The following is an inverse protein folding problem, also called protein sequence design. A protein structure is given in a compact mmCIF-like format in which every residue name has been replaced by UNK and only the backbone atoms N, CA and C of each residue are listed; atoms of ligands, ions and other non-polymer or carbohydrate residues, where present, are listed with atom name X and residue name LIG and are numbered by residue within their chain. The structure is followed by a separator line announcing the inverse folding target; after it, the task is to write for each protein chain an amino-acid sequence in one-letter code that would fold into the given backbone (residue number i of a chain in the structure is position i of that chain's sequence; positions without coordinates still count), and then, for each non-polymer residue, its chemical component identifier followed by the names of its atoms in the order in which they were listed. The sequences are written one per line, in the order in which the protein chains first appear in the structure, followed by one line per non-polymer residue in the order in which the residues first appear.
data_IF_444067897949
#
_entry.id   IF_444067897949
#
_cell.length_a   1.000
_cell.length_b   1.000
_cell.length_c   1.000
_cell.angle_alpha   90.00
_cell.angle_beta   90.00
_cell.angle_gamma   90.00
#
_symmetry.space_group_name_H-M   'P 1'
#
loop_
_entity.id
_entity.type
_entity.pdbx_description
1 polymer ?
#
# COMPACT_ATOMS: atom_id res chain seq x y z
N UNK A 1 25.46 39.38 -8.92
CA UNK A 1 24.69 38.21 -9.42
C UNK A 1 24.37 37.83 -11.05
N UNK A 2 24.75 38.98 -12.04
CA UNK A 2 24.51 38.33 -13.47
C UNK A 2 25.47 37.52 -13.88
N UNK A 3 26.86 36.91 -13.50
CA UNK A 3 27.32 35.63 -14.39
C UNK A 3 27.40 34.07 -14.05
N UNK A 4 26.32 34.47 -13.01
CA UNK A 4 25.74 32.93 -12.12
C UNK A 4 24.74 32.14 -12.94
N UNK A 5 23.70 33.10 -13.10
CA UNK A 5 23.02 32.28 -14.24
C UNK A 5 23.03 31.99 -15.38
N UNK A 6 24.13 32.84 -16.63
CA UNK A 6 24.80 32.31 -17.55
C UNK A 6 25.34 31.19 -17.89
N UNK A 7 25.77 30.83 -16.89
CA UNK A 7 26.68 29.21 -16.62
C UNK A 7 25.86 27.95 -16.61
N UNK A 8 24.53 28.21 -16.07
CA UNK A 8 23.48 26.98 -15.27
C UNK A 8 22.94 27.22 -17.07
N UNK A 9 22.62 28.07 -17.54
CA UNK A 9 21.60 27.94 -19.16
C UNK A 9 22.70 27.19 -20.13
N UNK A 10 23.68 27.48 -20.07
CA UNK A 10 24.48 27.14 -21.06
C UNK A 10 24.67 25.39 -20.70
N UNK A 11 25.03 25.17 -19.39
CA UNK A 11 24.98 23.49 -18.53
C UNK A 11 23.79 22.64 -19.46
N UNK A 12 22.51 23.46 -19.57
CA UNK A 12 21.00 22.67 -19.71
C UNK A 12 20.98 22.48 -21.35
N UNK A 13 21.63 23.40 -21.97
CA UNK A 13 21.55 23.10 -24.16
C UNK A 13 22.65 21.82 -23.97
N UNK A 14 23.71 21.66 -23.57
CA UNK A 14 24.47 20.76 -23.93
C UNK A 14 24.23 19.22 -23.19
N UNK A 15 23.40 19.21 -22.42
CA UNK A 15 22.23 18.34 -22.18
C UNK A 15 21.57 17.47 -22.97
N UNK A 16 20.77 18.28 -22.82
CA UNK A 16 19.75 17.81 -24.65
C UNK A 16 20.52 17.84 -25.70
N UNK A 17 21.15 18.38 -25.96
CA UNK A 17 22.25 18.03 -27.36
C UNK A 17 22.47 16.54 -27.17
N UNK A 18 23.22 16.05 -26.44
CA UNK A 18 23.86 14.73 -26.07
C UNK A 18 22.78 13.68 -25.99
N UNK A 19 21.03 13.93 -25.19
CA UNK A 19 20.36 12.59 -25.05
C UNK A 19 19.72 12.70 -27.10
N UNK A 20 19.45 13.76 -27.25
CA UNK A 20 19.50 13.77 -28.98
C UNK A 20 20.08 13.36 -29.97
N UNK A 21 21.53 13.13 -29.69
CA UNK A 21 22.50 12.30 -30.59
C UNK A 21 22.00 10.93 -30.08
N UNK A 22 22.06 10.31 -28.60
CA UNK A 22 22.35 8.98 -28.05
C UNK A 22 20.76 8.43 -28.96
N UNK A 23 19.51 9.28 -28.52
CA UNK A 23 18.35 8.46 -29.15
C UNK A 23 18.25 8.19 -30.82
N UNK A 24 19.07 9.18 -31.62
CA UNK A 24 19.30 9.07 -33.08
C UNK A 24 19.98 7.93 -33.51
N UNK A 25 21.30 7.55 -32.32
CA UNK A 25 21.73 6.69 -33.20
C UNK A 25 21.18 5.40 -32.49
N UNK A 26 20.27 5.06 -31.12
CA UNK A 26 19.87 4.03 -31.20
C UNK A 26 19.02 3.33 -32.40
N UNK A 27 18.15 4.60 -32.86
CA UNK A 27 17.13 4.33 -33.98
C UNK A 27 18.01 3.36 -34.80
N UNK A 28 19.00 4.24 -35.49
CA UNK A 28 19.59 3.53 -37.01
C UNK A 28 20.15 2.34 -36.32
N UNK A 29 20.28 1.76 -35.27
CA UNK A 29 20.52 0.67 -34.96
C UNK A 29 19.51 -0.33 -34.97
N UNK A 30 18.17 -0.27 -34.65
CA UNK A 30 17.23 -1.09 -34.42
C UNK A 30 16.89 -1.21 -36.19
N UNK A 31 16.82 -0.28 -37.03
CA UNK A 31 16.85 0.04 -38.47
C UNK A 31 17.52 -1.43 -39.29
N UNK A 32 18.88 -1.56 -38.66
CA UNK A 32 19.88 -2.04 -39.43
C UNK A 32 19.67 -3.92 -38.45
N UNK A 33 18.96 -4.16 -37.58
CA UNK A 33 18.60 -5.25 -37.56
C UNK A 33 17.87 -6.17 -38.22
N UNK A 34 18.29 -7.79 -38.28
CA UNK A 34 17.79 -8.92 -39.35
C UNK A 34 16.18 -9.37 -38.67
N UNK A 35 15.35 -9.30 -39.56
CA UNK A 35 14.14 -9.65 -39.52
C UNK A 35 13.51 -10.29 -38.44
N UNK A 36 14.30 -11.27 -38.22
CA UNK A 36 13.75 -13.04 -37.38
C UNK A 36 13.80 -11.96 -35.93
N UNK A 37 14.79 -11.14 -35.67
CA UNK A 37 14.96 -10.46 -34.42
C UNK A 37 14.10 -9.53 -34.00
N UNK A 38 14.02 -8.36 -35.06
CA UNK A 38 12.52 -7.33 -35.33
C UNK A 38 11.49 -8.49 -34.86
N UNK A 39 11.05 -9.62 -35.21
CA UNK A 39 9.75 -10.44 -35.02
C UNK A 39 9.98 -10.63 -33.34
N UNK A 40 10.74 -11.18 -32.77
CA UNK A 40 10.84 -11.46 -31.19
C UNK A 40 10.91 -10.33 -30.48
N UNK A 41 11.59 -9.12 -31.02
CA UNK A 41 11.44 -7.93 -30.06
C UNK A 41 9.64 -7.63 -30.01
N UNK A 42 9.12 -7.21 -31.14
CA UNK A 42 7.91 -7.03 -31.25
C UNK A 42 6.81 -7.81 -30.80
N UNK A 43 7.07 -9.37 -30.72
CA UNK A 43 6.33 -10.03 -29.62
C UNK A 43 6.04 -9.77 -27.80
N UNK A 44 7.80 -9.49 -27.91
CA UNK A 44 8.22 -9.17 -26.26
C UNK A 44 7.99 -7.74 -26.06
N UNK A 45 7.79 -6.98 -26.87
CA UNK A 45 6.93 -5.67 -26.28
C UNK A 45 5.30 -5.60 -26.36
N UNK A 46 4.89 -6.60 -27.36
CA UNK A 46 3.34 -7.00 -27.16
C UNK A 46 2.89 -7.41 -25.91
N UNK A 47 4.04 -8.39 -25.63
CA UNK A 47 3.76 -9.47 -23.34
C UNK A 47 4.14 -8.03 -22.65
N UNK A 48 5.11 -7.05 -22.75
CA UNK A 48 5.12 -6.15 -22.11
C UNK A 48 4.27 -4.91 -21.94
N UNK A 49 3.61 -4.87 -23.03
CA UNK A 49 2.74 -3.86 -22.99
C UNK A 49 1.18 -4.27 -22.05
N UNK A 50 0.90 -5.65 -22.22
CA UNK A 50 -0.46 -6.28 -21.81
C UNK A 50 -0.17 -6.19 -20.07
N UNK A 51 1.17 -7.15 -19.45
CA UNK A 51 1.54 -6.49 -18.58
C UNK A 51 1.61 -5.28 -17.46
N UNK A 52 1.94 -4.73 -18.14
CA UNK A 52 2.17 -2.86 -18.20
C UNK A 52 0.76 -2.42 -17.78
N UNK A 53 -0.27 -2.66 -18.84
CA UNK A 53 -1.72 -2.48 -18.97
C UNK A 53 -2.25 -2.89 -17.58
N UNK A 54 -1.87 -4.38 -17.43
CA UNK A 54 -2.38 -5.17 -16.47
C UNK A 54 -2.26 -4.29 -14.78
N UNK A 55 -0.96 -4.22 -15.06
CA UNK A 55 -0.01 -3.54 -13.82
C UNK A 55 -0.63 -2.08 -13.63
N UNK A 56 -1.20 -1.45 -14.50
CA UNK A 56 -1.74 -0.15 -14.88
C UNK A 56 -2.86 -0.43 -13.93
N UNK A 57 -4.04 -1.07 -14.77
CA UNK A 57 -5.17 -1.62 -13.83
C UNK A 57 -5.57 -1.69 -12.39
N UNK A 58 -3.90 -2.72 -12.15
CA UNK A 58 -4.04 -2.87 -10.69
C UNK A 58 -3.40 -2.09 -9.71
N UNK A 59 -3.26 -0.67 -10.61
CA UNK A 59 -2.22 0.60 -9.83
C UNK A 59 -1.25 0.14 -9.59
N UNK A 60 -0.39 -0.99 -9.65
CA UNK A 60 1.32 -0.81 -9.40
C UNK A 60 1.87 -0.53 -10.01
N UNK A 61 1.76 0.39 -11.29
CA UNK A 61 2.28 1.26 -12.29
C UNK A 61 1.33 2.71 -12.72
N UNK A 62 2.15 3.13 -12.12
CA UNK A 62 1.22 4.69 -13.08
C UNK A 62 1.73 5.26 -14.08
N UNK A 63 1.04 5.47 -14.93
CA UNK A 63 1.63 6.64 -16.77
C UNK A 63 2.92 7.11 -16.97
N UNK A 64 3.54 7.35 -17.09
CA UNK A 64 4.17 8.74 -17.04
C UNK A 64 4.10 9.73 -17.12
N UNK A 65 3.97 10.52 -15.68
CA UNK A 65 3.22 11.49 -15.61
C UNK A 65 4.61 12.67 -15.66
N UNK A 66 4.02 13.49 -17.23
CA UNK A 66 4.77 14.55 -17.35
C UNK A 66 4.82 15.61 -16.12
N UNK A 67 5.65 15.45 -15.63
CA UNK A 67 6.25 16.32 -14.69
C UNK A 67 6.59 17.85 -15.05
N UNK A 68 5.26 18.24 -15.48
CA UNK A 68 5.42 19.92 -15.71
C UNK A 68 6.49 20.70 -14.44
N UNK A 69 7.75 21.55 -14.87
CA UNK A 69 8.57 22.34 -13.76
C UNK A 69 7.41 23.16 -12.95
N UNK A 70 7.85 22.95 -11.69
CA UNK A 70 7.07 23.62 -10.74
C UNK A 70 7.42 24.98 -10.53
N UNK A 71 8.56 25.37 -11.30
CA UNK A 71 8.91 26.91 -10.95
C UNK A 71 8.12 27.72 -11.80
N UNK A 72 7.63 27.38 -12.93
CA UNK A 72 6.94 28.33 -13.56
C UNK A 72 5.37 28.26 -13.10
N UNK A 73 4.61 28.27 -11.71
CA UNK A 73 3.30 28.26 -11.06
C UNK A 73 3.43 28.67 -9.88
N UNK A 74 4.61 29.56 -9.58
CA UNK A 74 5.19 30.12 -8.29
C UNK A 74 4.61 31.24 -7.67
N UNK A 75 3.08 31.61 -7.68
CA UNK A 75 2.93 33.31 -7.46
C UNK A 75 3.20 33.65 -5.83
N UNK A 76 3.21 34.37 -5.90
CA UNK A 76 4.10 35.12 -4.46
C UNK A 76 2.96 34.54 -3.35
N UNK A 77 1.94 34.61 -3.09
CA UNK A 77 0.89 33.91 -2.32
C UNK A 77 0.97 32.71 -1.94
N UNK A 78 2.00 31.56 -2.06
CA UNK A 78 2.18 30.52 -1.85
C UNK A 78 3.25 30.49 -0.57
N UNK A 79 3.71 31.66 -0.22
CA UNK A 79 4.81 31.49 0.87
C UNK A 79 4.03 31.73 2.42
N UNK A 80 2.89 31.89 2.10
CA UNK A 80 1.48 32.40 3.22
C UNK A 80 1.19 30.98 3.74
N UNK A 81 1.04 30.34 3.09
CA UNK A 81 0.04 28.64 3.29
C UNK A 81 1.26 27.79 3.45
N UNK A 82 2.59 28.37 2.97
CA UNK A 82 3.42 26.89 3.63
C UNK A 82 3.94 27.07 5.00
N UNK A 83 3.82 27.44 5.81
CA UNK A 83 3.93 27.19 6.89
C UNK A 83 2.96 26.19 7.73
N UNK A 84 1.22 26.31 7.12
CA UNK A 84 0.62 25.84 7.65
C UNK A 84 -0.05 24.24 7.04
N UNK A 85 0.84 24.48 5.19
CA UNK A 85 0.69 22.79 4.66
C UNK A 85 1.76 21.86 5.27
N UNK A 86 2.67 22.73 5.54
CA UNK A 86 4.07 21.84 5.82
C UNK A 86 3.74 21.05 7.29
N UNK A 87 2.76 22.05 8.54
CA UNK A 87 2.80 21.29 10.08
C UNK A 87 2.04 20.65 9.81
N UNK A 88 0.83 21.31 9.09
CA UNK A 88 -0.24 20.01 9.05
C UNK A 88 -0.32 18.54 8.30
N UNK A 89 0.58 18.58 7.27
CA UNK A 89 0.63 17.94 5.97
C UNK A 89 2.00 16.88 6.78
N UNK A 90 2.71 17.33 7.63
CA UNK A 90 3.81 16.02 7.97
C UNK A 90 3.03 15.55 9.38
N UNK A 91 2.21 16.15 10.33
CA UNK A 91 1.16 15.74 11.55
C UNK A 91 0.13 14.38 10.90
N UNK A 92 -0.57 14.57 9.58
CA UNK A 92 -1.45 13.78 8.80
C UNK A 92 -0.51 12.75 8.43
N UNK A 93 0.57 13.01 7.47
CA UNK A 93 1.60 11.98 7.24
C UNK A 93 2.28 11.11 7.68
N UNK A 94 2.49 11.61 8.99
CA UNK A 94 3.12 10.97 10.14
C UNK A 94 2.09 9.87 10.52
N UNK A 95 1.44 10.58 11.07
CA UNK A 95 -0.30 9.79 11.41
C UNK A 95 -0.46 8.70 10.65
N UNK A 96 -0.62 8.75 9.12
CA UNK A 96 -1.41 7.52 8.06
C UNK A 96 0.07 6.83 7.90
N UNK A 97 1.75 7.14 8.16
CA UNK A 97 2.70 6.10 8.44
C UNK A 97 2.42 5.34 9.93
N UNK A 98 2.05 6.05 10.95
CA UNK A 98 1.83 5.86 12.10
C UNK A 98 0.61 4.54 11.87
N UNK A 99 -0.04 4.56 11.35
CA UNK A 99 -1.29 3.77 11.11
C UNK A 99 -0.99 2.63 9.90
N UNK A 100 -0.15 2.86 8.87
CA UNK A 100 0.89 1.64 8.39
C UNK A 100 1.36 0.88 9.06
N UNK A 101 2.25 1.37 10.15
CA UNK A 101 2.93 0.58 11.21
C UNK A 101 2.53 -0.15 11.89
N UNK A 102 1.11 0.41 12.57
CA UNK A 102 0.86 -0.76 13.23
C UNK A 102 -0.03 -1.98 12.47
N UNK A 103 -0.84 -1.50 11.20
CA UNK A 103 -1.61 -2.66 10.31
C UNK A 103 -0.42 -3.56 9.91
N UNK A 104 0.46 -3.05 9.55
CA UNK A 104 1.95 -4.14 8.96
C UNK A 104 1.96 -5.09 10.36
N UNK A 105 2.18 -4.66 11.49
CA UNK A 105 2.89 -4.98 13.14
C UNK A 105 1.55 -5.89 13.21
N UNK A 106 -0.32 -5.69 13.40
CA UNK A 106 -0.87 -6.99 13.26
C UNK A 106 -1.08 -8.08 12.30
N UNK A 107 -0.46 -7.68 10.67
CA UNK A 107 -0.40 -8.88 9.91
C UNK A 107 0.29 -9.78 10.18
N UNK A 108 1.22 -9.37 10.80
CA UNK A 108 2.66 -9.43 10.83
C UNK A 108 2.34 -10.97 12.04
N UNK A 109 1.73 -10.27 12.94
CA UNK A 109 1.38 -11.67 14.13
C UNK A 109 0.12 -12.57 13.58
N UNK A 110 -0.56 -12.09 12.17
CA UNK A 110 -1.66 -13.05 11.97
C UNK A 110 -1.18 -14.16 10.99
N UNK A 111 0.38 -14.09 10.39
CA UNK A 111 0.90 -14.61 9.56
C UNK A 111 2.10 -15.80 10.43
N UNK A 112 2.48 -14.94 11.85
CA UNK A 112 3.22 -15.95 12.37
C UNK A 112 2.25 -16.78 12.95
N UNK A 113 1.24 -16.12 13.66
CA UNK A 113 -0.04 -17.80 14.10
C UNK A 113 -0.24 -18.59 13.71
N UNK A 114 -0.57 -18.18 12.28
CA UNK A 114 -0.81 -19.17 11.25
C UNK A 114 0.03 -19.95 10.87
N UNK A 115 1.57 -19.22 11.08
CA UNK A 115 2.72 -19.86 10.60
C UNK A 115 2.99 -21.33 11.45
N UNK A 116 2.68 -21.00 12.79
CA UNK A 116 3.26 -22.09 13.97
C UNK A 116 1.94 -22.69 13.86
N UNK A 117 0.97 -21.99 13.85
CA UNK A 117 0.15 -23.46 14.06
C UNK A 117 0.04 -24.42 12.28
N UNK A 118 0.53 -23.96 11.47
CA UNK A 118 0.51 -24.90 10.03
C UNK A 118 1.85 -25.66 10.35
N UNK A 119 2.98 -25.43 11.43
CA UNK A 119 4.38 -25.92 11.71
C UNK A 119 3.93 -26.64 12.72
N UNK A 120 3.48 -28.27 12.26
CA UNK A 120 3.59 -28.91 13.73
C UNK A 120 4.31 -30.35 13.26
N UNK A 121 5.07 -30.96 14.20
CA UNK A 121 6.03 -31.91 14.25
C UNK A 121 6.81 -32.42 13.09
N UNK A 122 7.53 -30.45 12.54
CA UNK A 122 8.68 -30.46 11.54
C UNK A 122 8.13 -30.95 9.88
N UNK A 123 6.12 -30.56 10.36
CA UNK A 123 5.65 -31.16 8.67
C UNK A 123 5.06 -29.48 8.41
N UNK A 124 4.60 -29.44 7.02
CA UNK A 124 3.69 -28.41 7.11
C UNK A 124 2.15 -29.14 6.34
N UNK A 125 1.60 -29.49 7.38
CA UNK A 125 0.17 -30.14 6.93
C UNK A 125 -0.97 -28.97 7.00
N UNK A 126 -1.15 -29.24 5.49
CA UNK A 126 -2.36 -28.23 5.04
C UNK A 126 -3.94 -28.55 4.73
N UNK A 127 -4.12 -29.88 5.49
CA UNK A 127 -5.01 -30.23 5.30
C UNK A 127 -5.58 -31.89 6.04
N UNK A 128 -6.54 -31.15 7.33
CA UNK A 128 -6.65 -32.23 7.93
C UNK A 128 -8.99 -32.19 7.94
N UNK A 129 -9.13 -33.66 8.09
CA UNK A 129 -10.73 -33.96 8.01
C UNK A 129 -11.36 -32.71 8.99
N UNK A 130 -12.94 -32.34 8.49
CA UNK A 130 -13.59 -31.55 9.28
C UNK A 130 -14.39 -32.12 10.28
N UNK A 131 -14.03 -31.67 11.49
CA UNK A 131 -14.74 -32.41 12.61
C UNK A 131 -15.58 -31.04 13.11
N UNK A 132 -16.84 -31.42 13.38
CA UNK A 132 -17.78 -30.42 13.78
C UNK A 132 -18.00 -29.87 15.55
N UNK A 133 -16.85 -29.50 15.73
CA UNK A 133 -16.70 -29.32 17.34
C UNK A 133 -16.41 -28.07 17.48
N UNK A 134 -16.91 -27.18 18.30
CA UNK A 134 -16.78 -25.24 18.83
C UNK A 134 -15.40 -25.54 18.75
N UNK A 135 -14.87 -26.60 19.96
CA UNK A 135 -13.36 -25.47 20.62
C UNK A 135 -12.27 -26.41 19.35
N UNK A 136 -12.91 -27.24 18.23
CA UNK A 136 -12.22 -27.48 16.72
C UNK A 136 -12.54 -26.41 15.81
N UNK A 137 -12.96 -25.62 15.90
CA UNK A 137 -13.43 -24.76 15.06
C UNK A 137 -12.36 -23.54 14.67
N UNK A 138 -12.10 -23.52 16.13
CA UNK A 138 -10.81 -21.99 16.01
C UNK A 138 -9.45 -22.96 15.76
N UNK A 139 -9.42 -23.81 15.82
CA UNK A 139 -8.36 -24.92 15.08
C UNK A 139 -8.26 -24.95 13.74
N UNK A 140 -9.45 -24.78 13.21
CA UNK A 140 -9.75 -25.64 12.12
C UNK A 140 -9.37 -24.55 10.92
N UNK A 141 -8.71 -25.55 9.91
CA UNK A 141 -7.51 -25.20 8.89
C UNK A 141 -8.24 -24.01 7.93
N UNK A 142 -9.44 -24.04 7.76
CA UNK A 142 -10.72 -23.05 7.56
C UNK A 142 -10.42 -21.69 7.97
N UNK A 143 -10.61 -21.70 8.84
CA UNK A 143 -10.44 -20.44 10.00
C UNK A 143 -8.25 -19.84 9.77
N UNK A 144 -7.76 -20.42 9.59
CA UNK A 144 -6.33 -20.27 9.47
C UNK A 144 -5.95 -19.93 8.28
N UNK A 145 -6.79 -20.47 7.01
CA UNK A 145 -6.90 -19.55 5.56
C UNK A 145 -7.54 -18.56 5.54
N UNK A 146 -8.35 -18.33 6.41
CA UNK A 146 -9.45 -17.06 6.37
C UNK A 146 -8.68 -15.88 6.98
N UNK A 147 -7.73 -16.14 8.16
CA UNK A 147 -6.58 -15.16 8.91
C UNK A 147 -5.45 -14.98 8.00
N UNK A 148 -4.97 -15.91 7.09
CA UNK A 148 -3.79 -15.27 6.29
C UNK A 148 -4.46 -14.81 5.35
N UNK A 149 -5.66 -14.70 4.59
CA UNK A 149 -6.04 -14.07 3.84
C UNK A 149 -6.37 -12.66 3.88
N UNK A 150 -6.98 -12.22 5.20
CA UNK A 150 -7.28 -11.23 6.08
C UNK A 150 -5.86 -10.55 5.72
N UNK A 151 -4.82 -10.95 6.14
CA UNK A 151 -2.95 -10.75 6.96
C UNK A 151 -3.13 -10.29 5.43
N UNK A 152 -3.08 -11.00 4.39
CA UNK A 152 -2.41 -10.66 3.15
C UNK A 152 -3.86 -9.51 2.39
N UNK A 153 -5.04 -9.09 2.61
CA UNK A 153 -5.51 -8.12 2.24
C UNK A 153 -4.95 -7.35 3.18
N UNK A 154 -5.00 -7.22 4.23
CA UNK A 154 -4.35 -5.96 4.95
C UNK A 154 -3.25 -5.33 4.46
N UNK A 155 -2.09 -6.11 4.18
CA UNK A 155 -0.80 -5.79 3.58
C UNK A 155 -1.09 -5.14 2.12
N UNK A 156 -1.91 -5.74 1.26
CA UNK A 156 -1.63 -4.85 -0.14
C UNK A 156 -2.92 -3.76 0.12
N UNK A 157 -3.71 -3.47 1.26
CA UNK A 157 -4.21 -2.32 1.56
C UNK A 157 -3.24 -1.21 2.42
N UNK A 158 -2.53 -1.44 3.17
CA UNK A 158 -1.39 -1.10 3.53
C UNK A 158 -0.19 -0.53 2.23
N UNK A 159 0.35 -1.10 0.97
CA UNK A 159 0.53 -0.49 -0.11
C UNK A 159 -0.17 0.18 -0.90
N UNK A 160 -1.01 0.24 -0.81
CA UNK A 160 -2.21 1.03 -1.83
C UNK A 160 -2.42 2.35 -0.72
N UNK A 161 -2.65 2.28 0.30
CA UNK A 161 -2.33 3.55 1.33
C UNK A 161 -1.43 4.34 1.12
N UNK A 162 -0.01 3.57 1.27
CA UNK A 162 1.45 4.02 0.77
C UNK A 162 1.33 4.90 -0.12
N UNK A 163 1.10 3.80 -1.69
CA UNK A 163 0.78 5.12 -2.53
C UNK A 163 -0.10 5.99 -2.42
N UNK A 164 -1.05 5.72 -2.24
CA UNK A 164 -2.15 6.80 -2.01
C UNK A 164 -1.43 8.15 -1.10
N UNK A 165 -0.44 8.07 -0.25
CA UNK A 165 0.25 9.02 0.52
C UNK A 165 1.22 9.67 -0.63
N UNK A 166 2.19 8.95 -1.41
CA UNK A 166 3.18 9.32 -2.35
C UNK A 166 2.24 9.44 -3.65
N UNK A 167 1.22 9.63 -3.91
CA UNK A 167 0.57 9.91 -5.38
C UNK A 167 -0.40 11.06 -5.13
N UNK A 168 -0.55 11.14 -4.03
CA UNK A 168 -2.01 12.03 -3.55
C UNK A 168 -3.29 11.61 -4.23
N UNK A 169 -3.39 10.71 -4.40
CA UNK A 169 -4.73 9.65 -4.62
C UNK A 169 -5.98 9.72 -3.69
N UNK A 170 -6.63 10.72 -3.30
CA UNK A 170 -7.98 10.21 -2.80
C UNK A 170 -8.37 9.08 -2.75
N UNK A 171 -9.15 8.65 -4.13
CA UNK A 171 -9.43 7.14 -3.89
C UNK A 171 -8.87 5.91 -3.52
N UNK A 172 -7.54 6.13 -3.30
CA UNK A 172 -7.05 5.46 -2.54
C UNK A 172 -6.93 5.58 -1.05
N UNK A 173 -7.17 6.54 -0.68
CA UNK A 173 -7.39 6.34 1.05
C UNK A 173 -8.61 6.24 1.03
N UNK A 174 -9.76 6.49 -0.18
CA UNK A 174 -11.33 6.34 0.90
C UNK A 174 -11.22 4.74 0.66
N UNK A 175 -10.51 4.07 -0.24
CA UNK A 175 -10.95 2.49 -0.53
C UNK A 175 -9.64 1.83 0.57
N UNK A 176 -8.73 2.81 0.76
CA UNK A 176 -8.11 2.23 2.41
C UNK A 176 -9.33 2.26 4.04
N UNK A 177 -10.19 3.87 3.68
CA UNK A 177 -10.83 3.66 5.05
C UNK A 177 -12.01 2.90 4.76
N UNK A 178 -12.57 2.27 3.78
CA UNK A 178 -13.53 1.64 3.85
C UNK A 178 -12.75 0.14 4.38
N UNK A 179 -11.66 -0.24 3.87
CA UNK A 179 -11.24 -1.50 4.32
C UNK A 179 -10.93 -1.31 5.75
N UNK A 180 -10.79 -0.29 6.50
CA UNK A 180 -10.63 -0.27 7.78
C UNK A 180 -11.72 -0.47 8.58
N UNK A 181 -13.29 0.19 7.94
CA UNK A 181 -14.35 -0.29 8.59
C UNK A 181 -14.96 -1.74 8.42
N UNK A 182 -14.50 -2.46 7.19
CA UNK A 182 -14.27 -3.89 7.87
C UNK A 182 -13.83 -4.60 7.91
N UNK A 183 -12.30 -4.43 8.32
CA UNK A 183 -11.26 -4.81 9.66
C UNK A 183 -11.65 -4.72 10.86
N UNK A 184 -12.00 -3.25 11.04
CA UNK A 184 -12.96 -3.59 12.58
C UNK A 184 -13.99 -4.43 12.38
N UNK A 185 -15.12 -4.50 11.83
CA UNK A 185 -16.39 -5.30 12.14
C UNK A 185 -15.95 -6.45 11.84
N UNK A 186 -14.87 -7.52 11.01
CA UNK A 186 -14.28 -8.58 11.19
C UNK A 186 -13.33 -8.74 12.55
N UNK A 187 -12.51 -7.89 13.35
CA UNK A 187 -11.93 -8.09 14.36
C UNK A 187 -12.85 -8.16 15.75
N UNK A 188 -13.87 -6.78 15.65
CA UNK A 188 -15.07 -7.79 16.35
C UNK A 188 -15.78 -8.24 16.85
N UNK A 189 -15.68 -9.01 15.09
CA UNK A 189 -16.54 -10.61 15.75
C UNK A 189 -15.51 -11.19 16.34
N UNK A 190 -14.03 -11.33 15.41
CA UNK A 190 -13.41 -12.37 16.07
C UNK A 190 -13.29 -12.16 17.51
N UNK A 191 -12.93 -11.21 18.24
CA UNK A 191 -12.65 -10.96 19.12
C UNK A 191 -13.89 -11.70 20.16
N UNK A 192 -15.26 -11.10 19.86
CA UNK A 192 -16.44 -11.71 20.34
C UNK A 192 -16.44 -13.36 20.66
N UNK A 193 -15.72 -13.89 19.21
CA UNK A 193 -16.23 -15.23 18.89
C UNK A 193 -14.71 -15.75 20.39
N UNK A 194 -13.66 -15.41 20.09
CA UNK A 194 -12.61 -15.81 20.93
C UNK A 194 -13.33 -15.33 22.76
N UNK A 195 -13.56 -14.65 22.95
CA UNK A 195 -14.12 -14.34 24.22
C UNK A 195 -14.87 -15.56 25.05
N UNK A 196 -15.85 -16.20 23.90
CA UNK A 196 -17.02 -16.73 24.08
C UNK A 196 -16.06 -18.24 24.23
N UNK A 197 -15.27 -18.42 23.18
CA UNK A 197 -14.50 -19.52 23.54
C UNK A 197 -13.48 -19.60 24.31
N UNK A 198 -13.02 -18.70 25.07
CA UNK A 198 -12.27 -18.90 25.94
C UNK A 198 -12.52 -18.62 27.15
N UNK A 199 -14.25 -18.30 27.08
CA UNK A 199 -15.39 -18.49 28.30
C UNK A 199 -15.62 -19.82 28.54
N UNK A 200 -15.44 -20.71 27.60
CA UNK A 200 -15.90 -22.51 27.37
C UNK A 200 -15.04 -23.16 28.12
N UNK A 201 -15.55 -24.01 28.95
CA UNK A 201 -14.84 -24.67 29.84
C UNK A 201 -13.48 -26.07 29.22
N UNK A 202 -12.31 -25.44 28.30
CA UNK A 202 -11.57 -26.35 27.97
C UNK A 202 -10.26 -26.18 28.15
N UNK A 203 -9.75 -26.68 28.77
CA UNK A 203 -8.02 -26.80 28.94
C UNK A 203 -6.86 -26.51 27.49
N UNK A 204 -7.61 -26.37 26.64
CA UNK A 204 -7.15 -26.52 25.13
C UNK A 204 -7.21 -25.22 24.69
N UNK A 205 -8.78 -24.12 25.71
CA UNK A 205 -8.85 -23.10 25.10
C UNK A 205 -7.94 -21.90 24.89
N UNK A 206 -7.14 -21.69 26.80
CA UNK A 206 -6.22 -21.01 27.15
C UNK A 206 -4.58 -21.45 26.95
N UNK A 207 -4.46 -21.56 25.71
CA UNK A 207 -3.12 -21.80 25.48
C UNK A 207 -2.73 -20.49 24.93
N UNK A 208 -1.49 -20.32 25.36
CA UNK A 208 -0.25 -19.06 24.99
C UNK A 208 -0.98 -18.48 23.57
N UNK A 209 -0.89 -19.07 22.79
CA UNK A 209 -1.25 -18.88 21.12
C UNK A 209 -2.64 -18.24 21.32
N UNK A 210 -3.60 -18.90 21.75
CA UNK A 210 -4.89 -18.26 21.50
C UNK A 210 -4.98 -16.65 22.54
N UNK A 211 -4.61 -17.08 23.55
CA UNK A 211 -4.48 -15.63 24.29
C UNK A 211 -3.76 -14.32 23.10
N UNK A 212 -2.59 -14.83 23.06
CA UNK A 212 -1.95 -13.94 22.08
C UNK A 212 -2.93 -13.53 21.10
N UNK A 213 -3.57 -14.12 20.20
CA UNK A 213 -4.24 -14.29 19.23
C UNK A 213 -5.54 -13.17 19.47
N UNK A 214 -6.08 -13.39 20.52
CA UNK A 214 -7.33 -12.62 21.41
C UNK A 214 -6.81 -11.28 21.74
N UNK A 215 -5.61 -11.10 22.61
CA UNK A 215 -5.20 -9.72 22.69
C UNK A 215 -4.84 -9.08 21.54
N UNK A 216 -4.21 -9.43 20.11
CA UNK A 216 -4.29 -9.28 18.96
C UNK A 216 -5.52 -8.30 18.82
N UNK A 217 -6.17 -8.90 18.31
CA UNK A 217 -7.57 -8.50 18.04
C UNK A 217 -8.12 -7.59 19.09
N UNK A 218 -8.39 -7.86 20.45
CA UNK A 218 -8.67 -6.57 21.57
C UNK A 218 -7.52 -5.40 20.98
N UNK A 219 -6.80 -5.60 20.92
CA UNK A 219 -5.60 -4.21 20.63
C UNK A 219 -5.95 -3.52 19.50
N UNK A 220 -6.51 -3.79 18.68
CA UNK A 220 -6.98 -3.31 17.18
C UNK A 220 -8.19 -2.78 17.08
N UNK A 221 -8.85 -3.25 18.02
CA UNK A 221 -9.89 -2.51 18.12
C UNK A 221 -9.50 -0.47 18.50
N UNK A 222 -9.00 -0.32 19.21
CA UNK A 222 -8.75 1.24 19.37
C UNK A 222 -7.91 1.62 18.20
N UNK A 223 -7.17 0.94 17.97
CA UNK A 223 -6.06 1.19 16.86
C UNK A 223 -7.14 1.49 15.56
N UNK A 224 -7.97 0.90 15.12
CA UNK A 224 -8.06 1.20 13.84
C UNK A 224 -9.58 2.11 14.08
N UNK A 225 -9.82 2.51 15.38
CA UNK A 225 -10.52 3.61 15.66
C UNK A 225 -10.27 5.38 15.37
N UNK A 226 -8.50 4.93 15.75
CA UNK A 226 -7.35 5.88 16.01
C UNK A 226 -7.26 5.98 14.33
N UNK A 227 -7.25 4.84 13.19
CA UNK A 227 -6.70 4.83 11.73
C UNK A 227 -7.72 5.30 11.51
N UNK A 228 -9.20 5.07 11.71
CA UNK A 228 -10.08 5.92 10.49
C UNK A 228 -10.36 7.46 11.05
N UNK A 229 -10.06 7.60 12.09
CA UNK A 229 -10.02 9.27 12.36
C UNK A 229 -9.03 9.79 11.54
N UNK A 230 -7.61 9.47 11.43
CA UNK A 230 -6.65 9.70 10.76
C UNK A 230 -6.54 9.82 9.43
N UNK A 231 -7.24 8.53 8.99
CA UNK A 231 -7.45 8.53 7.36
C UNK A 231 -8.36 9.24 6.97
N UNK A 232 -9.48 9.37 7.48
CA UNK A 232 -10.24 10.76 7.15
C UNK A 232 -10.14 11.87 6.99
N UNK A 233 -9.34 12.30 8.10
CA UNK A 233 -8.88 13.84 8.28
C UNK A 233 -7.18 13.91 6.86
N UNK A 234 -6.79 12.82 6.86
CA UNK A 234 -5.84 12.94 5.34
C UNK A 234 -6.90 12.58 4.00
N UNK A 235 -7.62 12.07 3.60
CA UNK A 235 -8.88 12.13 2.87
C UNK A 235 -9.61 13.71 2.57
N UNK A 236 -9.85 14.68 3.56
CA UNK A 236 -10.02 15.52 3.68
C UNK A 236 -9.49 16.71 3.42
N UNK A 237 -8.19 16.58 3.99
CA UNK A 237 -6.95 17.35 3.85
C UNK A 237 -6.34 16.92 2.67
N UNK A 238 -6.49 16.06 2.09
CA UNK A 238 -6.26 15.91 0.52
C UNK A 238 -7.11 16.57 -0.71
N UNK A 239 -8.49 16.59 -0.28
CA UNK A 239 -9.70 17.17 -0.84
C UNK A 239 -9.49 18.41 -0.94
N UNK A 240 -8.81 19.59 0.09
CA UNK A 240 -8.35 20.79 0.05
C UNK A 240 -7.64 21.46 -0.64
N UNK A 241 -6.04 20.43 -0.41
CA UNK A 241 -5.04 20.79 -1.72
C UNK A 241 -5.54 20.57 -3.33
N UNK A 242 -6.27 19.78 -3.56
CA UNK A 242 -6.73 19.88 -4.35
C UNK A 242 -7.52 20.91 -5.29
N UNK A 243 -8.47 21.55 -3.89
CA UNK A 243 -9.34 22.68 -4.25
C UNK A 243 -7.96 23.96 -4.33
N UNK A 244 -7.28 24.25 -3.79
CA UNK A 244 -6.17 25.09 -3.56
C UNK A 244 -5.81 25.10 -4.35
N UNK A 245 -5.08 23.86 -5.25
CA UNK A 245 -4.59 23.58 -7.04
C UNK A 245 -5.59 24.23 -7.96
N UNK A 246 -6.90 24.02 -7.96
CA UNK A 246 -7.62 24.61 -9.02
C UNK A 246 -7.72 25.89 -8.79
N UNK A 247 -7.79 26.37 -7.74
CA UNK A 247 -8.45 27.97 -7.55
C UNK A 247 -7.29 29.00 -8.02
N UNK A 248 -5.92 28.05 -7.80
CA UNK A 248 -4.63 29.20 -8.59
C UNK A 248 -3.81 28.41 -10.01
#
# INVERSE_FOLDING_TARGET
MSRHMKKKQKKSGEALNFSSRVIRKARSLWDRMPPPVKKVGAEAKKGYLNVRSLLQFLGLVSPPVKVAPIESRVQDRHLELEPLCCLSSCLVRGGCMAVLTFELFYASILILYVFIRMWRNGKLEFWRPIMLEVEQMISHHIFLYLLLFVAMMTIVMCLLLLRGLVCFEKRLLFLHLRFDYFLFIFNFLASLLFALALSSEGIRAWTFLNILLFLNFLSQLPLQLWALSVVRSCADFFSLIQVFLTLA
#
